data_IF_243703410244
#
_entry.id   IF_243703410244
#
_cell.length_a   1.000
_cell.length_b   1.000
_cell.length_c   1.000
_cell.angle_alpha   90.00
_cell.angle_beta   90.00
_cell.angle_gamma   90.00
#
_symmetry.space_group_name_H-M   'P 1'
#
loop_
_entity.id
_entity.type
_entity.pdbx_description
1 polymer ?
#
# COMPACT_ATOMS: atom_id res chain seq x y z
N UNK A 1 -3.79 -23.74 -8.37
CA UNK A 1 -3.00 -22.74 -8.73
C UNK A 1 -4.18 -21.35 -8.61
N UNK A 2 -3.26 -20.69 -6.80
CA UNK A 2 -4.11 -19.07 -6.76
C UNK A 2 -3.73 -18.43 -7.54
N UNK A 3 -3.54 -18.15 -8.88
CA UNK A 3 -3.16 -16.91 -9.16
C UNK A 3 -3.03 -15.76 -7.97
N UNK A 4 -1.70 -14.97 -7.52
CA UNK A 4 -1.97 -13.89 -6.26
C UNK A 4 -2.16 -12.98 -7.48
N UNK A 5 -3.83 -12.77 -6.99
CA UNK A 5 -4.03 -11.54 -7.99
C UNK A 5 -3.84 -10.24 -6.86
N UNK A 6 -4.33 -8.77 -7.94
CA UNK A 6 -3.67 -7.66 -7.61
C UNK A 6 -4.61 -7.35 -6.04
N UNK A 7 -5.89 -8.10 -6.09
CA UNK A 7 -7.15 -7.87 -4.55
C UNK A 7 -6.23 -8.83 -3.88
N UNK A 8 -5.56 -10.07 -3.81
CA UNK A 8 -5.12 -10.36 -2.55
C UNK A 8 -3.80 -9.76 -1.99
N UNK A 9 -2.99 -8.98 -3.13
CA UNK A 9 -2.41 -8.54 -2.51
C UNK A 9 -2.37 -7.18 -1.54
N UNK A 10 -3.78 -6.63 -2.19
CA UNK A 10 -4.24 -5.03 -1.73
C UNK A 10 -4.57 -5.68 -0.06
N UNK A 11 -5.45 -6.92 0.13
CA UNK A 11 -6.07 -7.20 1.25
C UNK A 11 -4.72 -7.38 2.65
N UNK A 12 -3.67 -8.13 1.67
CA UNK A 12 -2.24 -8.39 2.53
C UNK A 12 -1.99 -7.11 2.77
N UNK A 13 -1.35 -5.89 2.43
CA UNK A 13 -1.35 -5.13 2.62
C UNK A 13 -2.10 -4.23 3.52
N UNK A 14 -3.36 -4.52 3.70
CA UNK A 14 -4.14 -3.38 4.46
C UNK A 14 -4.03 -4.44 6.24
N UNK A 15 -4.05 -5.90 5.96
CA UNK A 15 -4.02 -6.38 7.20
C UNK A 15 -2.72 -5.83 8.00
N UNK A 16 -1.43 -5.89 7.00
CA UNK A 16 0.32 -5.41 7.76
C UNK A 16 -0.02 -4.23 7.94
N UNK A 17 -0.53 -2.91 7.56
CA UNK A 17 -0.95 -2.07 8.00
C UNK A 17 -2.13 -1.70 9.59
N UNK A 18 -2.76 -2.46 9.06
CA UNK A 18 -3.55 -2.63 10.79
C UNK A 18 -2.66 -3.07 11.43
N UNK A 19 -2.53 -4.86 11.64
CA UNK A 19 -1.61 -5.36 12.54
C UNK A 19 -0.60 -4.66 12.86
N UNK A 20 0.40 -4.33 12.52
CA UNK A 20 1.55 -3.31 12.66
C UNK A 20 0.98 -1.71 12.91
N UNK A 21 0.07 -1.11 12.58
CA UNK A 21 -0.13 0.38 12.74
C UNK A 21 0.46 1.24 11.87
N UNK A 22 0.88 1.07 10.83
CA UNK A 22 2.17 2.00 10.45
C UNK A 22 0.88 2.15 9.20
N UNK A 23 1.83 2.99 8.02
CA UNK A 23 1.34 3.30 7.15
C UNK A 23 1.26 2.37 5.80
N UNK A 24 0.34 2.64 5.03
CA UNK A 24 -0.07 1.57 3.29
C UNK A 24 1.85 1.55 3.04
N UNK A 25 2.75 2.43 2.66
CA UNK A 25 3.84 2.35 2.46
C UNK A 25 5.01 1.72 3.30
N UNK A 26 4.85 1.81 4.73
CA UNK A 26 5.70 1.30 5.76
C UNK A 26 5.99 -0.44 5.42
N UNK A 27 3.98 -0.95 5.38
CA UNK A 27 3.22 -2.36 4.93
C UNK A 27 3.51 -2.56 4.03
N UNK A 28 4.28 -1.94 3.15
CA UNK A 28 4.28 -2.76 1.74
C UNK A 28 6.35 -2.72 1.97
N UNK A 29 6.70 -1.71 2.55
CA UNK A 29 8.12 -2.12 2.95
C UNK A 29 8.56 -3.30 4.02
N UNK A 30 7.85 -3.31 5.17
CA UNK A 30 7.84 -4.81 6.11
C UNK A 30 7.56 -5.86 5.65
N UNK A 31 6.61 -5.84 4.31
CA UNK A 31 6.06 -6.92 3.46
C UNK A 31 7.51 -7.38 2.64
N UNK A 32 8.29 -6.66 1.92
CA UNK A 32 9.50 -6.74 1.01
C UNK A 32 10.33 -7.48 1.79
N UNK A 33 10.74 -6.97 2.92
CA UNK A 33 11.24 -7.20 3.68
C UNK A 33 11.84 -9.17 4.94
N UNK A 34 10.08 -9.27 5.09
CA UNK A 34 10.11 -10.02 6.02
C UNK A 34 9.78 -11.61 4.74
N UNK A 35 9.68 -11.08 3.09
CA UNK A 35 9.48 -12.03 2.12
C UNK A 35 10.68 -12.24 1.25
N UNK A 36 11.94 -10.89 1.16
CA UNK A 36 12.95 -11.03 0.43
C UNK A 36 12.30 -10.66 -0.70
N UNK A 37 11.78 -9.48 -0.99
CA UNK A 37 11.25 -9.43 -2.09
C UNK A 37 11.31 -7.63 -2.59
N UNK A 38 11.70 -7.55 -3.95
CA UNK A 38 12.21 -6.20 -4.39
C UNK A 38 11.47 -5.64 -4.66
N UNK A 39 11.34 -4.49 -3.86
CA UNK A 39 10.72 -2.70 -3.75
C UNK A 39 9.78 -3.12 -5.44
N UNK A 40 10.22 -2.94 -5.98
CA UNK A 40 10.48 -2.94 -7.36
C UNK A 40 8.39 -3.52 -8.61
N UNK A 41 9.25 -5.07 -7.52
CA UNK A 41 8.24 -5.94 -7.58
C UNK A 41 6.96 -6.11 -7.23
N UNK A 42 6.95 -5.57 -5.54
CA UNK A 42 6.08 -5.05 -4.73
C UNK A 42 4.79 -4.29 -5.62
N UNK A 43 5.80 -3.25 -6.07
CA UNK A 43 4.75 -1.68 -6.81
C UNK A 43 4.05 -2.63 -7.97
N UNK A 44 5.01 -3.63 -8.65
CA UNK A 44 3.70 -3.62 -9.85
C UNK A 44 2.76 -4.25 -9.65
N UNK A 45 2.47 -5.09 -8.14
CA UNK A 45 1.19 -5.59 -7.37
C UNK A 45 0.76 -4.93 -6.86
N UNK A 46 0.87 -3.34 -6.48
CA UNK A 46 -0.24 -2.50 -6.07
C UNK A 46 -1.76 -2.17 -7.14
N UNK A 47 -2.77 -2.21 -5.98
CA UNK A 47 -3.74 -1.67 -7.16
C UNK A 47 -4.00 -0.50 -7.33
N UNK A 48 -4.95 0.20 -7.85
CA UNK A 48 -5.08 1.52 -7.47
C UNK A 48 -6.35 2.12 -6.53
N UNK A 49 -6.60 1.26 -5.62
CA UNK A 49 -7.09 1.60 -4.82
C UNK A 49 -6.40 1.33 -3.27
N UNK A 50 -4.72 0.88 -3.24
CA UNK A 50 -4.14 1.01 -2.67
C UNK A 50 -2.79 2.08 -2.61
N UNK A 51 -2.78 2.78 -4.06
CA UNK A 51 -2.32 4.14 -4.50
C UNK A 51 -2.91 5.24 -4.11
N UNK A 52 -4.57 5.23 -4.15
CA UNK A 52 -5.30 6.31 -3.73
C UNK A 52 -5.28 6.31 -2.06
N UNK A 53 -4.80 4.95 -1.40
CA UNK A 53 -4.48 5.76 0.10
C UNK A 53 -3.84 5.96 0.28
N UNK A 54 -1.84 5.27 -0.36
CA UNK A 54 -0.53 5.76 -0.25
C UNK A 54 -0.93 7.35 -0.55
N UNK A 55 -1.50 7.90 -1.25
CA UNK A 55 -1.57 9.48 -1.97
C UNK A 55 -2.19 10.17 -0.80
N UNK A 56 -3.54 9.85 -0.05
CA UNK A 56 -3.84 10.25 0.60
C UNK A 56 -3.06 10.57 1.92
N UNK A 57 -2.69 9.00 2.51
CA UNK A 57 -1.34 9.06 3.44
C UNK A 57 0.07 10.70 3.54
N UNK A 58 0.34 9.94 2.03
CA UNK A 58 1.21 11.32 1.60
C UNK A 58 0.81 12.73 1.62
N UNK A 59 0.00 13.00 1.54
CA UNK A 59 -0.92 13.93 1.36
C UNK A 59 -0.58 14.68 3.08
N UNK A 60 -1.26 13.84 3.98
CA UNK A 60 -1.75 13.89 4.99
C UNK A 60 -0.34 13.97 6.03
N UNK A 61 0.69 13.47 5.42
CA UNK A 61 2.61 13.81 5.69
C UNK A 61 3.04 14.89 5.33
N UNK A 62 1.95 15.63 4.60
CA UNK A 62 2.89 16.92 3.76
C UNK A 62 3.92 16.20 3.08
N UNK A 63 4.24 15.32 2.23
CA UNK A 63 5.07 14.91 1.31
C UNK A 63 4.36 14.95 -0.23
N UNK A 64 3.13 15.37 -0.67
CA UNK A 64 2.72 15.92 -1.55
C UNK A 64 1.61 16.81 -1.00
N UNK A 65 1.53 17.63 -2.27
CA UNK A 65 0.20 18.58 -1.81
C UNK A 65 -1.14 17.81 -1.92
N UNK A 66 -2.00 18.47 -1.02
CA UNK A 66 -3.08 18.47 -0.65
C UNK A 66 -4.01 18.59 -2.01
N UNK A 67 -4.38 17.67 -2.40
CA UNK A 67 -5.78 17.70 -3.21
C UNK A 67 -6.82 17.69 -2.65
N UNK A 68 -8.37 18.15 -3.60
CA UNK A 68 -9.41 18.00 -3.58
C UNK A 68 -9.80 16.59 -3.45
N UNK A 69 -10.24 15.83 -2.59
CA UNK A 69 -11.10 14.61 -2.05
C UNK A 69 -11.96 14.65 -3.04
N UNK A 70 -12.43 13.74 -3.77
CA UNK A 70 -14.00 13.10 -3.78
C UNK A 70 -14.28 12.74 -2.69
N UNK A 71 -15.66 13.26 -2.67
CA UNK A 71 -16.48 12.90 -1.61
C UNK A 71 -17.13 11.06 -1.37
N UNK A 72 -16.87 10.47 -0.63
CA UNK A 72 -17.06 9.42 -0.75
C UNK A 72 -18.49 8.93 -0.02
#
# INVERSE_FOLDING_TARGET
MVSKTKEEFSLLIEKYARDKRCSYMDAIVLYCEENEIEVETAAQKISTNIKEKIEVEAQDLNFLPRTARLPI
#
